data_IF_337862438161
#
_entry.id   IF_337862438161
#
_cell.length_a   1.000
_cell.length_b   1.000
_cell.length_c   1.000
_cell.angle_alpha   90.00
_cell.angle_beta   90.00
_cell.angle_gamma   90.00
#
_symmetry.space_group_name_H-M   'P 1'
#
loop_
_entity.id
_entity.type
_entity.pdbx_description
1 polymer ?
#
# COMPACT_ATOMS: atom_id res chain seq x y z
N UNK A 1 10.33 14.38 1.76
CA UNK A 1 10.65 14.12 3.29
C UNK A 1 10.52 13.03 3.65
N UNK A 2 11.01 12.09 4.46
CA UNK A 2 11.56 10.99 4.95
C UNK A 2 10.48 11.45 6.79
N UNK A 3 9.43 10.26 6.72
CA UNK A 3 8.49 10.30 8.25
C UNK A 3 8.88 9.34 9.13
N UNK A 4 8.12 9.63 10.66
CA UNK A 4 8.71 8.79 11.36
C UNK A 4 8.72 7.47 11.00
N UNK A 5 7.76 7.02 10.42
CA UNK A 5 7.36 5.56 9.49
C UNK A 5 8.37 5.11 8.06
N UNK A 6 9.60 5.87 8.04
CA UNK A 6 9.89 5.78 7.31
C UNK A 6 9.73 5.81 5.88
N UNK A 7 8.63 6.05 5.25
CA UNK A 7 7.89 6.52 4.35
C UNK A 7 8.49 7.66 3.61
N UNK A 8 9.45 7.78 2.27
CA UNK A 8 9.35 9.14 2.01
C UNK A 8 8.67 9.84 1.06
N UNK A 9 7.63 10.71 1.72
CA UNK A 9 6.73 11.22 0.37
C UNK A 9 6.69 13.06 0.72
N UNK A 10 5.87 13.33 0.02
CA UNK A 10 5.50 14.86 0.13
C UNK A 10 4.47 15.12 1.80
N UNK A 11 4.89 16.15 1.99
CA UNK A 11 4.27 16.40 3.42
C UNK A 11 4.77 15.53 4.36
N UNK A 12 5.08 14.36 4.51
CA UNK A 12 5.19 13.64 5.79
C UNK A 12 4.02 12.39 5.88
N UNK A 13 2.69 12.97 4.27
CA UNK A 13 1.77 11.85 4.48
C UNK A 13 0.73 13.08 5.15
N UNK A 14 0.99 13.90 5.63
CA UNK A 14 0.03 14.69 6.29
C UNK A 14 -0.67 15.31 5.61
N UNK A 15 -2.20 15.05 5.45
CA UNK A 15 -3.44 15.95 4.59
C UNK A 15 -4.36 16.60 5.08
N UNK A 16 -4.54 17.86 4.38
CA UNK A 16 -5.55 18.92 5.00
C UNK A 16 -7.15 18.63 4.42
N UNK A 17 -7.22 17.98 3.05
CA UNK A 17 -8.65 17.35 2.61
C UNK A 17 -9.20 16.41 3.42
N UNK A 18 -10.40 16.36 2.75
CA UNK A 18 -11.36 15.59 3.60
C UNK A 18 -11.66 14.94 5.02
N UNK A 19 -11.32 16.46 5.78
CA UNK A 19 -11.24 16.15 7.09
C UNK A 19 -12.25 17.17 7.51
N UNK A 20 -13.25 16.51 8.55
CA UNK A 20 -14.12 17.93 8.92
C UNK A 20 -13.36 18.76 10.31
N UNK A 21 -13.55 19.65 10.75
CA UNK A 21 -13.44 20.22 11.60
C UNK A 21 -13.88 20.33 12.46
N UNK A 22 -13.72 20.08 14.05
CA UNK A 22 -14.02 19.82 15.44
C UNK A 22 -15.14 21.40 15.88
N UNK A 23 -14.42 22.60 15.41
CA UNK A 23 -15.02 23.85 15.83
C UNK A 23 -14.29 24.92 15.25
N UNK A 24 -15.04 25.72 14.45
CA UNK A 24 -15.25 27.32 14.00
C UNK A 24 -13.83 27.74 13.71
N UNK A 25 -13.49 28.01 13.21
CA UNK A 25 -11.56 28.79 13.09
C UNK A 25 -10.05 27.79 13.70
N UNK A 26 -10.60 26.50 13.88
CA UNK A 26 -9.93 25.65 13.84
C UNK A 26 -9.38 24.87 12.70
N UNK A 27 -7.95 24.65 12.42
CA UNK A 27 -7.11 23.45 11.52
C UNK A 27 -7.27 22.38 11.82
N UNK A 28 -7.69 21.37 11.30
CA UNK A 28 -7.10 19.64 11.30
C UNK A 28 -6.99 19.14 9.95
N UNK A 29 -6.03 18.36 10.60
CA UNK A 29 -4.71 17.52 9.59
C UNK A 29 -4.96 16.31 10.07
N UNK A 30 -5.01 15.13 8.48
CA UNK A 30 -5.19 13.70 8.89
C UNK A 30 -3.66 13.73 9.12
N UNK A 31 -3.35 13.17 10.31
CA UNK A 31 -1.86 12.00 9.87
C UNK A 31 -2.09 10.63 9.19
N UNK A 32 -0.87 10.39 8.62
CA UNK A 32 -0.59 8.85 8.68
C UNK A 32 -0.86 8.23 9.65
N UNK A 33 -1.26 6.81 9.96
CA UNK A 33 -1.15 5.70 10.95
C UNK A 33 0.23 5.67 11.47
N UNK A 34 0.17 5.85 12.87
CA UNK A 34 1.32 5.22 13.55
C UNK A 34 2.20 4.32 13.13
N UNK A 35 1.26 2.99 12.50
CA UNK A 35 1.46 2.09 11.89
C UNK A 35 0.36 1.20 11.21
N UNK A 36 0.70 1.94 10.21
CA UNK A 36 0.13 1.13 8.72
C UNK A 36 -0.28 -0.37 8.64
N UNK A 37 0.66 -0.78 8.91
CA UNK A 37 0.97 -3.02 8.80
C UNK A 37 0.40 -3.13 9.96
N UNK A 38 0.38 -2.79 11.25
CA UNK A 38 -0.40 -2.82 12.14
C UNK A 38 -1.51 -2.82 11.97
N UNK A 39 -1.99 -2.01 11.42
CA UNK A 39 -3.86 -1.05 11.20
C UNK A 39 -4.20 -2.12 10.23
N UNK A 40 -3.80 -2.46 9.41
CA UNK A 40 -3.92 -3.69 7.78
C UNK A 40 -4.28 -5.03 8.79
N UNK A 41 -3.37 -5.67 9.68
CA UNK A 41 -3.54 -6.60 10.20
C UNK A 41 -4.80 -6.71 10.91
N UNK A 42 -4.82 -5.73 11.72
CA UNK A 42 -5.99 -5.71 12.59
C UNK A 42 -7.29 -5.69 11.84
N UNK A 43 -7.89 -4.65 11.03
CA UNK A 43 -8.81 -4.84 10.28
C UNK A 43 -8.73 -6.41 9.40
N UNK A 44 -8.01 -6.70 9.07
CA UNK A 44 -7.62 -8.07 8.77
C UNK A 44 -8.24 -9.28 9.78
N UNK A 45 -7.80 -9.28 10.48
CA UNK A 45 -8.61 -9.83 11.91
C UNK A 45 -10.18 -9.91 11.91
N UNK A 46 -10.01 -8.85 12.33
CA UNK A 46 -11.97 -8.02 12.79
C UNK A 46 -12.65 -8.49 11.32
N UNK A 47 -11.81 -8.21 9.92
CA UNK A 47 -12.93 -8.74 9.06
C UNK A 47 -13.14 -10.41 8.97
N UNK A 48 -12.06 -10.88 9.05
CA UNK A 48 -11.95 -12.62 9.71
C UNK A 48 -13.15 -13.11 10.33
N UNK A 49 -13.18 -12.53 12.07
CA UNK A 49 -13.78 -12.72 12.92
C UNK A 49 -15.25 -12.23 12.61
N UNK A 50 -15.78 -11.05 11.91
CA UNK A 50 -17.67 -10.76 11.85
C UNK A 50 -17.60 -11.50 10.75
N UNK A 51 -16.83 -11.98 10.01
CA UNK A 51 -17.17 -12.52 8.17
C UNK A 51 -17.26 -14.48 8.34
N UNK A 52 -16.77 -14.91 9.75
CA UNK A 52 -16.77 -16.36 10.18
C UNK A 52 -15.54 -16.96 9.52
N UNK A 53 -14.68 -16.47 8.48
CA UNK A 53 -14.09 -17.10 7.31
C UNK A 53 -12.50 -17.53 8.51
N UNK A 54 -12.15 -18.62 7.81
CA UNK A 54 -11.28 -19.12 9.04
C UNK A 54 -9.50 -18.09 8.76
N UNK A 55 -8.53 -18.01 9.18
CA UNK A 55 -7.42 -17.36 9.14
C UNK A 55 -6.77 -17.72 8.08
N UNK A 56 -6.71 -19.33 7.61
CA UNK A 56 -6.53 -19.74 6.34
C UNK A 56 -6.53 -19.75 5.11
N UNK A 57 -8.05 -18.50 5.27
CA UNK A 57 -8.39 -17.79 4.19
C UNK A 57 -7.44 -16.81 3.85
N UNK A 58 -7.44 -16.43 1.96
CA UNK A 58 -6.25 -15.59 1.56
C UNK A 58 -7.47 -14.38 1.66
N UNK A 59 -7.68 -13.34 2.20
CA UNK A 59 -7.96 -12.18 2.50
C UNK A 59 -6.89 -11.48 2.93
N UNK A 60 -6.29 -10.66 2.09
CA UNK A 60 -5.62 -9.49 2.09
C UNK A 60 -5.92 -8.29 1.91
N UNK A 61 -5.19 -7.39 3.36
CA UNK A 61 -5.74 -5.89 3.47
C UNK A 61 -4.24 -4.75 2.87
N UNK A 62 -4.77 -3.73 2.39
CA UNK A 62 -4.13 -2.89 1.97
C UNK A 62 -4.56 -1.88 2.40
N UNK A 63 -3.59 -0.48 2.97
CA UNK A 63 -4.40 0.77 3.30
C UNK A 63 -3.20 1.17 2.21
N UNK A 64 -4.23 2.36 1.87
CA UNK A 64 -3.56 3.16 0.43
C UNK A 64 -3.19 4.14 0.69
N UNK A 65 -2.80 5.27 0.35
CA UNK A 65 -2.48 6.62 0.28
C UNK A 65 -1.82 7.12 -1.28
N UNK A 66 -2.85 8.72 -1.27
CA UNK A 66 -2.27 9.04 -2.61
C UNK A 66 -0.54 10.43 -2.80
N UNK A 67 -0.08 9.22 -3.59
CA UNK A 67 1.60 9.94 -3.56
C UNK A 67 2.13 9.98 -5.19
N UNK A 68 2.41 11.25 -5.21
CA UNK A 68 3.19 11.92 -6.43
C UNK A 68 4.35 10.61 -6.24
N UNK A 69 5.01 11.07 -7.61
CA UNK A 69 6.64 10.29 -8.13
C UNK A 69 7.33 10.99 -9.21
N UNK A 70 8.33 10.51 -8.61
CA UNK A 70 9.76 10.98 -9.51
C UNK A 70 9.56 10.90 -11.27
N UNK A 71 9.32 12.11 -11.84
CA UNK A 71 9.68 12.09 -13.28
C UNK A 71 8.13 12.21 -14.13
N UNK A 72 6.97 12.15 -13.57
CA UNK A 72 5.92 11.81 -13.83
C UNK A 72 4.88 13.08 -13.31
N UNK A 73 3.83 13.28 -13.47
CA UNK A 73 2.69 14.28 -13.30
C UNK A 73 2.05 13.33 -12.45
N UNK A 74 1.22 13.97 -11.95
CA UNK A 74 0.00 13.26 -11.35
C UNK A 74 0.41 12.60 -9.93
N UNK A 75 -1.35 12.63 -9.60
CA UNK A 75 -0.32 11.20 -7.92
C UNK A 75 -0.88 10.01 -8.55
N UNK A 76 -0.71 8.81 -7.93
CA UNK A 76 -1.26 7.39 -8.27
C UNK A 76 -1.55 6.35 -6.37
N UNK A 77 -2.59 5.70 -6.33
CA UNK A 77 -2.27 5.20 -4.87
C UNK A 77 -0.93 4.22 -4.60
N UNK A 78 -0.81 4.30 -3.76
CA UNK A 78 0.57 3.43 -3.06
C UNK A 78 0.38 2.82 -1.97
N UNK A 79 0.53 1.78 -1.81
CA UNK A 79 0.74 0.99 -0.51
C UNK A 79 1.59 1.34 0.72
N UNK A 80 0.62 1.62 1.67
CA UNK A 80 1.37 2.36 3.37
C UNK A 80 1.39 0.97 4.48
N UNK A 81 -0.03 0.02 3.85
CA UNK A 81 -0.27 -0.88 5.27
C UNK A 81 0.02 -2.06 3.92
N UNK A 82 0.26 -3.76 4.61
CA UNK A 82 -0.08 -4.65 4.23
C UNK A 82 -0.35 -5.82 5.09
N UNK A 83 -1.15 -6.80 4.45
CA UNK A 83 -1.90 -7.79 5.83
C UNK A 83 -2.26 -8.88 4.89
N UNK A 84 -1.72 -10.21 5.04
CA UNK A 84 -2.51 -10.81 4.94
C UNK A 84 -2.29 -11.80 2.67
N UNK A 85 -1.12 -10.89 2.47
CA UNK A 85 -0.87 -11.52 0.70
C UNK A 85 1.03 -10.39 0.77
N UNK A 86 1.71 -10.92 0.11
CA UNK A 86 3.20 -10.95 -0.37
C UNK A 86 3.16 -9.12 -1.02
N UNK A 87 3.43 -8.47 -0.74
CA UNK A 87 3.61 -6.96 -1.17
C UNK A 87 4.41 -6.98 -2.55
N UNK A 88 5.90 -7.64 -2.18
CA UNK A 88 6.97 -7.56 -3.33
C UNK A 88 7.05 -8.92 -3.81
N UNK A 89 7.19 -9.14 -4.89
CA UNK A 89 7.71 -10.69 -5.57
C UNK A 89 8.90 -10.23 -6.35
N UNK A 90 10.13 -10.95 -5.78
CA UNK A 90 11.32 -11.01 -6.26
C UNK A 90 11.56 -12.06 -7.57
N UNK A 91 11.43 -11.73 -8.08
CA UNK A 91 11.65 -12.57 -9.57
C UNK A 91 13.06 -12.61 -10.09
N UNK A 92 13.94 -12.66 -9.57
CA UNK A 92 16.04 -12.42 -9.53
C UNK A 92 16.17 -14.57 -9.36
N UNK A 93 17.04 -14.66 -10.57
CA UNK A 93 16.73 -16.04 -10.90
C UNK A 93 15.24 -16.95 -12.25
N UNK A 94 14.58 -16.78 -11.82
CA UNK A 94 13.42 -17.05 -12.39
C UNK A 94 13.69 -16.99 -14.12
N UNK A 95 12.97 -17.66 -14.94
CA UNK A 95 13.44 -17.03 -16.26
C UNK A 95 12.17 -16.64 -17.27
N UNK A 96 12.50 -16.29 -17.89
CA UNK A 96 10.97 -15.70 -18.62
C UNK A 96 10.57 -16.77 -20.15
N UNK A 97 10.03 -16.03 -20.79
CA UNK A 97 9.10 -17.51 -22.05
C UNK A 97 10.60 -17.87 -22.90
N UNK A 98 11.49 -17.13 -22.94
CA UNK A 98 12.73 -17.79 -24.08
C UNK A 98 14.12 -18.63 -23.07
N UNK A 99 13.78 -18.51 -21.69
CA UNK A 99 14.71 -18.78 -20.83
C UNK A 99 16.12 -18.02 -20.73
N UNK A 100 15.72 -16.29 -20.74
CA UNK A 100 16.25 -15.80 -20.67
C UNK A 100 16.27 -15.59 -19.01
N UNK A 101 17.34 -15.75 -17.98
CA UNK A 101 17.26 -15.39 -16.48
C UNK A 101 16.82 -14.39 -16.24
N UNK A 102 16.30 -13.38 -15.33
CA UNK A 102 15.58 -12.31 -14.77
C UNK A 102 16.53 -11.74 -13.92
N UNK A 103 17.05 -10.62 -13.92
CA UNK A 103 18.06 -9.50 -13.54
C UNK A 103 16.86 -8.76 -12.83
N UNK A 104 17.17 -7.92 -11.73
CA UNK A 104 16.76 -6.69 -11.32
C UNK A 104 15.33 -6.43 -11.28
N UNK A 105 14.77 -7.89 -11.59
CA UNK A 105 13.15 -7.88 -11.57
C UNK A 105 12.26 -7.63 -9.97
N UNK A 106 12.01 -6.86 -9.62
CA UNK A 106 11.12 -7.35 -8.68
C UNK A 106 9.44 -6.44 -8.84
N UNK A 107 8.39 -7.42 -8.66
CA UNK A 107 7.22 -6.80 -8.70
C UNK A 107 6.94 -6.53 -7.69
N UNK A 108 6.07 -5.17 -7.40
CA UNK A 108 5.77 -4.14 -6.40
C UNK A 108 3.88 -4.86 -6.58
N UNK A 109 3.57 -6.17 -6.17
CA UNK A 109 2.01 -6.81 -6.23
C UNK A 109 1.20 -5.58 -5.34
N UNK A 110 1.93 -5.08 -3.62
CA UNK A 110 0.95 -4.16 -3.18
C UNK A 110 0.61 -2.85 -4.06
N UNK A 111 1.19 -1.99 -4.38
CA UNK A 111 1.19 -0.87 -5.30
C UNK A 111 0.36 -1.29 -6.09
N UNK A 112 0.33 -2.12 -7.09
CA UNK A 112 -0.08 -2.13 -8.30
C UNK A 112 -1.86 -2.62 -7.65
N UNK A 113 -2.00 -2.85 -7.23
CA UNK A 113 -3.31 -3.50 -6.18
C UNK A 113 -3.60 -2.11 -5.70
N UNK A 114 -3.05 -1.23 -4.89
CA UNK A 114 -3.66 0.12 -4.71
C UNK A 114 -3.89 1.13 -5.65
N UNK A 115 -2.66 1.19 -6.45
CA UNK A 115 -2.91 2.17 -7.81
C UNK A 115 -4.25 1.71 -8.37
N UNK A 116 -4.36 0.46 -9.08
CA UNK A 116 -5.90 0.05 -9.13
C UNK A 116 -7.11 0.39 -8.51
N UNK A 117 -7.03 -0.03 -7.17
CA UNK A 117 -8.27 0.50 -6.07
C UNK A 117 -8.02 2.08 -6.50
N UNK A 118 -7.16 2.81 -6.20
CA UNK A 118 -7.17 4.50 -6.51
C UNK A 118 -8.00 5.07 -7.60
N UNK A 119 -7.91 4.10 -8.48
CA UNK A 119 -8.84 4.45 -9.79
C UNK A 119 -10.63 4.40 -9.08
N UNK A 120 -10.86 3.24 -8.66
CA UNK A 120 -12.16 3.16 -8.67
C UNK A 120 -12.37 4.20 -6.80
N UNK A 121 -12.17 4.23 -6.12
CA UNK A 121 -11.93 5.37 -4.64
C UNK A 121 -12.02 6.81 -5.27
N UNK A 122 -11.87 7.45 -6.31
CA UNK A 122 -11.70 8.74 -6.40
C UNK A 122 -10.44 9.34 -5.91
N UNK A 123 -10.16 10.62 -5.75
CA UNK A 123 -9.16 11.21 -4.96
C UNK A 123 -9.80 12.60 -4.47
N UNK A 124 -11.55 12.57 -4.44
CA UNK A 124 -11.56 14.07 -4.15
C UNK A 124 -13.15 13.71 -2.98
N UNK A 125 -14.38 13.71 -3.39
CA UNK A 125 -15.26 13.76 -2.83
C UNK A 125 -16.25 12.27 -3.18
N UNK A 126 -15.94 11.46 -4.15
CA UNK A 126 -16.72 10.30 -4.72
C UNK A 126 -17.06 9.17 -3.57
N UNK A 127 -16.46 9.35 -1.99
CA UNK A 127 -17.10 8.99 -1.13
C UNK A 127 -16.45 7.39 -1.18
N UNK A 128 -15.64 6.92 -1.56
CA UNK A 128 -15.63 5.62 -2.14
C UNK A 128 -14.52 4.97 -1.39
N UNK A 129 -14.11 5.06 -0.11
CA UNK A 129 -13.14 4.90 0.74
C UNK A 129 -12.62 3.45 0.68
N UNK A 130 -13.43 2.61 0.53
CA UNK A 130 -12.57 0.90 0.44
C UNK A 130 -13.16 -0.26 -0.71
N UNK A 131 -12.16 -1.16 -1.23
CA UNK A 131 -12.28 -1.44 -2.92
C UNK A 131 -12.14 -2.98 -2.54
N UNK A 132 -13.49 -3.72 -3.12
CA UNK A 132 -12.65 -4.86 -2.95
C UNK A 132 -12.01 -5.37 -4.20
N UNK A 133 -11.22 -6.20 -4.25
CA UNK A 133 -10.42 -6.77 -5.30
C UNK A 133 -10.79 -8.44 -5.70
N UNK A 134 -11.18 -9.29 -6.81
CA UNK A 134 -11.43 -10.37 -6.24
C UNK A 134 -10.88 -11.01 -7.49
N UNK A 135 -10.44 -12.39 -7.58
CA UNK A 135 -9.69 -12.86 -8.25
C UNK A 135 -8.34 -13.21 -8.39
N UNK A 136 -7.70 -11.92 -8.33
CA UNK A 136 -5.99 -11.86 -7.90
C UNK A 136 -5.38 -13.16 -6.93
N UNK A 137 -4.67 -14.00 -7.36
CA UNK A 137 -3.80 -14.72 -6.71
C UNK A 137 -2.61 -14.59 -6.86
N UNK A 138 -1.70 -14.20 -5.59
CA UNK A 138 -0.49 -14.38 -6.07
C UNK A 138 0.21 -15.86 -6.11
N UNK A 139 1.85 -15.58 -6.22
CA UNK A 139 2.44 -16.95 -6.62
C UNK A 139 2.26 -17.74 -5.29
N UNK A 140 2.14 -19.09 -5.56
CA UNK A 140 1.46 -19.83 -4.05
C UNK A 140 2.81 -19.94 -3.35
N UNK A 141 3.91 -19.41 -3.50
CA UNK A 141 5.00 -19.97 -2.59
C UNK A 141 5.58 -18.28 -1.98
N UNK A 142 4.73 -17.60 -2.09
CA UNK A 142 5.60 -16.24 -1.65
C UNK A 142 4.45 -16.18 -0.22
N UNK A 143 4.89 -15.78 0.73
CA UNK A 143 4.82 -15.64 1.79
C UNK A 143 4.23 -14.29 2.24
N UNK A 144 3.23 -14.29 3.18
CA UNK A 144 2.63 -12.77 3.07
C UNK A 144 3.49 -11.65 4.17
N UNK A 145 3.77 -10.44 3.70
CA UNK A 145 5.01 -9.47 4.18
C UNK A 145 4.04 -7.77 4.16
N UNK A 146 4.64 -7.24 4.89
CA UNK A 146 4.43 -6.18 5.75
C UNK A 146 4.63 -4.90 4.43
N UNK A 147 3.61 -4.06 4.48
CA UNK A 147 4.35 -2.72 3.33
C UNK A 147 5.62 -2.13 3.93
N UNK A 148 6.50 -2.49 4.48
CA UNK A 148 7.62 -1.68 4.71
C UNK A 148 9.01 -2.24 4.21
N UNK A 149 8.57 -3.27 3.48
CA UNK A 149 9.19 -4.10 2.71
C UNK A 149 9.70 -3.51 1.12
N UNK A 150 8.71 -2.63 1.26
CA UNK A 150 8.75 -1.58 -0.34
C UNK A 150 9.65 -0.56 -0.07
N UNK A 151 9.80 -0.38 1.26
CA UNK A 151 10.46 1.18 1.60
C UNK A 151 12.13 0.59 1.08
N UNK A 152 12.85 1.22 0.43
CA UNK A 152 13.68 0.88 -0.25
C UNK A 152 15.09 1.83 1.09
N UNK A 153 15.97 0.84 1.47
CA UNK A 153 16.73 1.10 2.46
C UNK A 153 17.74 2.46 2.14
N UNK A 154 17.83 3.24 3.03
CA UNK A 154 18.84 4.19 2.68
C UNK A 154 19.91 4.32 2.06
N UNK A 155 20.91 2.89 2.28
CA UNK A 155 22.00 2.77 2.17
C UNK A 155 22.05 2.04 0.53
N UNK A 156 20.48 1.93 -0.41
CA UNK A 156 20.92 1.47 -1.65
C UNK A 156 19.76 2.75 -2.11
N UNK A 157 19.13 4.14 -1.21
CA UNK A 157 19.21 5.11 -2.07
C UNK A 157 19.72 6.28 -2.55
N UNK A 158 20.24 6.00 -3.71
CA UNK A 158 20.83 7.14 -4.60
C UNK A 158 20.07 8.08 -4.99
N UNK A 159 19.09 8.66 -5.15
CA UNK A 159 18.17 9.36 -4.99
C UNK A 159 17.72 10.78 -4.15
N UNK A 160 18.13 10.02 -2.62
CA UNK A 160 18.13 10.77 -1.78
C UNK A 160 18.68 11.66 -0.83
#
# INVERSE_FOLDING_TARGET
VEQKSGWVCANAGVDRSNVATFAEGEEMLALLPVDADASAANLRQRLLDLSGMDVETKLGVLINDSHGRAWRVGTVGVCIGCAGLPALWNQNGLHDLYGYELHASEECIADELCAAASLLMGQSNEGNPVVLIRGYQPPAHLAATHARVIQRPAAMDVFR
#
